data_IF_464740466150
#
_entry.id   IF_464740466150
#
_cell.length_a   1.000
_cell.length_b   1.000
_cell.length_c   1.000
_cell.angle_alpha   90.00
_cell.angle_beta   90.00
_cell.angle_gamma   90.00
#
_symmetry.space_group_name_H-M   'P 1'
#
loop_
_entity.id
_entity.type
_entity.pdbx_description
1 polymer ?
#
# COMPACT_ATOMS: atom_id res chain seq x y z
N UNK A 1 -18.44 -29.19 -4.26
CA UNK A 1 -17.61 -28.08 -4.40
C UNK A 1 -18.44 -26.98 -3.80
N UNK A 2 -17.63 -25.85 -2.97
CA UNK A 2 -18.70 -24.97 -2.55
C UNK A 2 -18.85 -23.80 -3.47
N UNK A 3 -18.56 -23.76 -5.09
CA UNK A 3 -19.22 -22.60 -5.89
C UNK A 3 -17.41 -22.02 -6.53
N UNK A 4 -17.91 -21.68 -7.47
CA UNK A 4 -16.86 -20.68 -8.11
C UNK A 4 -16.35 -19.30 -7.24
N UNK A 5 -15.67 -19.14 -6.41
CA UNK A 5 -15.16 -17.97 -5.57
C UNK A 5 -15.27 -16.70 -6.50
N UNK A 6 -14.85 -17.15 -7.46
CA UNK A 6 -14.59 -15.57 -8.15
C UNK A 6 -16.31 -14.94 -8.43
N UNK A 7 -17.37 -16.04 -8.47
CA UNK A 7 -18.19 -15.36 -9.30
C UNK A 7 -18.87 -15.02 -7.80
N UNK A 8 -18.74 -14.92 -6.36
CA UNK A 8 -19.16 -14.18 -5.52
C UNK A 8 -19.42 -13.22 -5.54
N UNK A 9 -20.31 -12.20 -4.70
CA UNK A 9 -20.08 -11.01 -4.19
C UNK A 9 -19.57 -10.66 -3.06
N UNK A 10 -18.90 -9.84 -2.64
CA UNK A 10 -18.28 -9.50 -1.94
C UNK A 10 -18.94 -9.64 -0.23
N UNK A 11 -19.83 -9.51 -0.18
CA UNK A 11 -20.94 -9.90 1.05
C UNK A 11 -20.51 -11.43 1.33
N UNK A 12 -20.35 -11.83 0.26
CA UNK A 12 -20.65 -13.83 0.43
C UNK A 12 -19.12 -13.94 0.70
N UNK A 13 -18.10 -13.65 -0.39
CA UNK A 13 -16.98 -13.76 0.45
C UNK A 13 -16.55 -13.23 1.92
N UNK A 14 -16.54 -12.25 2.04
CA UNK A 14 -16.79 -11.77 3.53
C UNK A 14 -17.40 -13.13 4.28
N UNK A 15 -18.62 -13.09 4.15
CA UNK A 15 -18.88 -13.97 5.10
C UNK A 15 -18.90 -15.57 5.27
N UNK A 16 -17.87 -15.97 4.35
CA UNK A 16 -17.28 -17.56 3.74
C UNK A 16 -15.88 -17.18 4.68
N UNK A 17 -15.31 -15.97 4.21
CA UNK A 17 -13.96 -15.84 5.02
C UNK A 17 -14.15 -16.05 6.56
N UNK A 18 -15.25 -15.49 7.11
CA UNK A 18 -15.44 -14.94 8.68
C UNK A 18 -15.52 -16.19 9.06
N UNK A 19 -16.57 -16.98 8.40
CA UNK A 19 -16.87 -18.30 9.09
C UNK A 19 -15.36 -19.42 8.93
N UNK A 20 -14.52 -19.15 7.95
CA UNK A 20 -13.59 -20.19 7.55
C UNK A 20 -12.71 -19.88 8.82
N UNK A 21 -12.34 -18.29 8.94
CA UNK A 21 -11.08 -17.88 9.84
C UNK A 21 -11.82 -17.93 11.43
N UNK A 22 -12.80 -18.79 11.45
CA UNK A 22 -13.77 -18.94 12.97
C UNK A 22 -13.37 -20.36 13.31
N UNK A 23 -13.98 -21.42 12.16
CA UNK A 23 -13.53 -22.78 12.07
C UNK A 23 -12.15 -23.20 12.67
N UNK A 24 -12.02 -24.58 13.61
CA UNK A 24 -11.23 -25.09 13.99
C UNK A 24 -10.73 -26.07 13.11
N UNK A 25 -11.78 -26.37 11.81
CA UNK A 25 -11.26 -27.41 10.77
C UNK A 25 -10.66 -26.85 9.82
N UNK A 26 -9.23 -27.43 9.17
CA UNK A 26 -9.03 -26.87 8.30
C UNK A 26 -9.71 -26.91 6.68
N UNK A 27 -9.37 -25.87 6.14
CA UNK A 27 -10.22 -25.92 4.93
C UNK A 27 -9.58 -26.49 3.98
N UNK A 28 -8.16 -26.64 3.50
CA UNK A 28 -7.26 -27.11 2.72
C UNK A 28 -7.02 -28.35 3.32
N UNK A 29 -7.59 -29.59 2.36
CA UNK A 29 -7.31 -30.78 2.82
C UNK A 29 -5.84 -31.49 2.02
N UNK A 30 -5.67 -32.47 2.99
CA UNK A 30 -4.23 -33.01 3.03
C UNK A 30 -3.77 -33.30 1.70
N UNK A 31 -4.57 -34.35 0.80
CA UNK A 31 -4.15 -34.48 -0.70
C UNK A 31 -4.73 -33.52 -1.60
N UNK A 32 -4.83 -32.42 -1.31
CA UNK A 32 -4.85 -31.26 -2.23
C UNK A 32 -3.76 -30.83 -3.02
N UNK A 33 -3.66 -31.15 -4.53
CA UNK A 33 -2.76 -30.62 -5.57
C UNK A 33 -3.04 -28.59 -5.61
N UNK A 34 -2.20 -28.08 -5.46
CA UNK A 34 -2.55 -26.44 -5.49
C UNK A 34 -1.81 -26.45 -7.43
N UNK A 35 -2.65 -25.70 -8.09
CA UNK A 35 -1.88 -24.89 -8.84
C UNK A 35 -0.68 -24.35 -8.72
N UNK A 36 0.51 -24.60 -9.82
CA UNK A 36 1.91 -23.80 -9.54
C UNK A 36 1.81 -22.50 -8.84
N UNK A 37 0.80 -21.70 -9.27
CA UNK A 37 0.77 -20.32 -8.82
C UNK A 37 0.14 -20.12 -7.35
N UNK A 38 -0.83 -21.00 -7.16
CA UNK A 38 -1.37 -21.35 -5.63
C UNK A 38 -0.75 -21.99 -4.60
N UNK A 39 0.60 -23.02 -5.32
CA UNK A 39 1.34 -23.51 -4.71
C UNK A 39 2.31 -22.58 -3.55
N UNK A 40 2.94 -21.51 -4.75
CA UNK A 40 4.01 -20.17 -4.26
C UNK A 40 3.34 -19.78 -3.33
N UNK A 41 1.94 -19.23 -3.40
CA UNK A 41 1.28 -18.78 -1.93
C UNK A 41 1.49 -19.05 -1.09
N UNK A 42 0.67 -20.12 -0.88
CA UNK A 42 1.00 -21.26 0.21
C UNK A 42 2.35 -21.61 0.88
N UNK A 43 3.62 -22.06 -0.14
CA UNK A 43 5.13 -21.75 0.42
C UNK A 43 5.30 -20.73 0.90
N UNK A 44 5.06 -19.24 0.32
CA UNK A 44 5.09 -18.36 1.26
C UNK A 44 4.53 -17.97 2.71
N UNK A 45 2.95 -18.37 2.88
CA UNK A 45 2.62 -18.11 3.67
C UNK A 45 3.14 -19.64 4.90
N UNK A 46 3.70 -20.28 4.49
CA UNK A 46 4.85 -21.40 5.54
C UNK A 46 5.72 -20.71 5.95
N UNK A 47 6.50 -20.09 5.22
CA UNK A 47 7.98 -19.98 5.08
C UNK A 47 8.01 -18.72 6.17
N UNK A 48 6.35 -17.89 6.19
CA UNK A 48 5.95 -16.73 7.01
C UNK A 48 5.66 -17.56 8.59
N UNK A 49 4.93 -18.87 8.88
CA UNK A 49 4.69 -19.83 9.82
C UNK A 49 5.54 -19.67 10.71
N UNK A 50 7.11 -20.44 9.75
CA UNK A 50 8.60 -20.80 10.28
C UNK A 50 9.21 -19.65 10.63
N UNK A 51 8.83 -18.31 10.43
CA UNK A 51 9.33 -17.19 11.01
C UNK A 51 9.08 -17.10 12.13
N UNK A 52 10.17 -16.94 13.19
CA UNK A 52 9.52 -16.58 14.90
C UNK A 52 8.95 -14.83 14.89
N UNK A 53 8.19 -14.83 15.34
CA UNK A 53 7.14 -13.76 15.79
C UNK A 53 7.63 -12.57 16.41
N UNK A 54 7.55 -11.91 15.54
CA UNK A 54 8.40 -10.38 15.41
C UNK A 54 9.50 -9.83 14.43
N UNK A 55 10.01 -10.99 13.47
CA UNK A 55 10.61 -11.16 12.60
C UNK A 55 10.42 -10.46 11.37
N UNK A 56 8.95 -10.55 11.55
CA UNK A 56 8.31 -9.95 10.28
C UNK A 56 6.80 -9.00 10.82
N UNK A 57 7.30 -7.98 10.42
CA UNK A 57 6.14 -7.17 11.17
C UNK A 57 5.50 -6.54 10.77
N UNK A 58 4.58 -7.01 9.12
CA UNK A 58 3.88 -6.97 8.31
C UNK A 58 3.63 -7.79 6.97
N UNK A 59 2.28 -8.29 6.62
CA UNK A 59 2.22 -8.61 5.16
C UNK A 59 1.59 -7.80 4.38
N UNK A 60 2.22 -7.08 3.60
CA UNK A 60 1.60 -6.18 2.75
C UNK A 60 1.12 -6.73 1.48
N UNK A 61 -0.03 -6.61 1.13
CA UNK A 61 -1.00 -7.13 -0.20
C UNK A 61 -1.31 -6.27 -1.59
N UNK A 62 -0.44 -6.11 -2.30
CA UNK A 62 -0.71 -5.25 -3.63
C UNK A 62 -2.02 -5.66 -3.86
N UNK A 63 -2.99 -4.04 -4.48
CA UNK A 63 -3.91 -3.71 -5.29
C UNK A 63 -4.99 -4.76 -4.39
N UNK A 64 -5.09 -4.46 -3.25
CA UNK A 64 -6.33 -4.20 -2.33
C UNK A 64 -7.57 -3.57 -2.54
N UNK A 65 -8.57 -4.31 -2.88
CA UNK A 65 -9.39 -3.39 -3.37
C UNK A 65 -11.19 -3.74 -2.55
N UNK A 66 -10.84 -4.70 -1.62
CA UNK A 66 -11.84 -5.37 -0.73
C UNK A 66 -11.78 -5.92 0.55
N UNK A 67 -12.35 -5.75 1.13
CA UNK A 67 -12.10 -6.26 2.40
C UNK A 67 -11.74 -7.74 2.50
N UNK A 68 -12.05 -8.51 1.62
CA UNK A 68 -12.02 -10.41 1.63
C UNK A 68 -10.60 -10.60 1.14
N UNK A 69 -10.00 -9.06 0.33
CA UNK A 69 -8.74 -9.47 0.29
C UNK A 69 -7.56 -9.52 1.46
N UNK A 70 -8.05 -8.64 2.51
CA UNK A 70 -7.04 -8.99 3.65
C UNK A 70 -7.87 -9.78 4.63
N UNK A 71 -9.00 -10.37 4.37
CA UNK A 71 -8.95 -11.49 5.39
C UNK A 71 -8.55 -12.96 4.90
N UNK A 72 -8.98 -13.16 3.16
CA UNK A 72 -8.06 -14.14 2.88
C UNK A 72 -6.41 -14.34 3.01
N UNK A 73 -5.75 -12.83 2.85
CA UNK A 73 -4.24 -13.55 3.45
C UNK A 73 -4.66 -14.12 5.27
N UNK A 74 -5.53 -13.78 5.98
CA UNK A 74 -5.51 -14.48 7.10
C UNK A 74 -5.84 -15.63 7.51
N UNK A 75 -6.43 -16.29 6.37
CA UNK A 75 -6.91 -17.27 6.13
C UNK A 75 -6.06 -18.39 5.50
N UNK A 76 -5.23 -18.28 4.92
CA UNK A 76 -3.76 -18.72 4.43
C UNK A 76 -2.99 -18.74 5.28
N UNK A 77 -2.38 -17.75 6.15
CA UNK A 77 -1.85 -17.85 6.87
C UNK A 77 -2.18 -18.90 8.47
N UNK A 78 -3.56 -18.57 8.52
CA UNK A 78 -3.95 -20.10 9.51
C UNK A 78 -3.93 -21.44 8.31
N UNK A 79 -4.23 -21.55 7.69
CA UNK A 79 -4.23 -22.27 7.24
C UNK A 79 -2.95 -23.58 6.95
N UNK A 80 -2.03 -22.54 6.81
CA UNK A 80 -0.37 -22.96 6.78
C UNK A 80 -0.04 -23.24 8.00
N UNK A 81 -0.76 -23.29 9.06
CA UNK A 81 -0.48 -22.96 11.19
C UNK A 81 0.23 -21.95 11.25
N UNK A 82 0.10 -21.23 10.58
CA UNK A 82 0.98 -19.47 11.64
C UNK A 82 0.29 -19.81 12.51
N UNK A 83 1.38 -19.86 13.72
CA UNK A 83 0.98 -19.46 15.37
C UNK A 83 0.55 -18.30 15.92
N UNK A 84 0.99 -17.16 15.49
CA UNK A 84 1.13 -15.86 15.60
C UNK A 84 0.07 -14.83 14.72
N UNK A 85 -0.52 -14.03 14.85
CA UNK A 85 -1.45 -12.76 14.23
C UNK A 85 -0.51 -11.91 13.54
N UNK A 86 -0.08 -12.25 11.97
CA UNK A 86 0.81 -11.29 11.26
C UNK A 86 -0.01 -10.04 11.29
N UNK A 87 0.28 -8.92 11.22
CA UNK A 87 -0.45 -7.83 10.78
C UNK A 87 -0.44 -8.07 9.25
N UNK A 88 -1.70 -7.22 8.80
CA UNK A 88 -1.96 -7.46 7.13
C UNK A 88 -2.30 -5.87 6.58
N UNK A 89 -1.15 -5.77 5.90
CA UNK A 89 -1.42 -3.69 5.45
C UNK A 89 -2.25 -4.23 3.92
N UNK A 90 -3.22 -3.43 3.56
CA UNK A 90 -3.44 -3.40 2.22
C UNK A 90 -3.02 -1.87 1.51
N UNK A 91 -2.45 -2.65 0.29
CA UNK A 91 -1.93 -1.58 -0.11
C UNK A 91 -2.81 -0.79 -1.43
N UNK A 92 -3.07 0.67 -1.38
CA UNK A 92 -4.25 1.12 -2.31
C UNK A 92 -2.86 1.75 -3.34
N UNK A 93 -3.27 1.50 -4.86
CA UNK A 93 -2.35 1.76 -5.42
C UNK A 93 -2.64 2.59 -6.62
N UNK A 94 -4.04 2.37 -7.52
CA UNK A 94 -4.51 2.97 -8.45
C UNK A 94 -5.46 4.27 -7.75
N UNK A 95 -5.81 4.91 -8.84
CA UNK A 95 -6.88 6.36 -8.43
C UNK A 95 -8.23 5.96 -7.70
N UNK A 96 -8.46 4.35 -8.42
CA UNK A 96 -9.31 4.04 -7.70
C UNK A 96 -9.83 3.38 -6.49
N UNK A 97 -7.96 2.61 -5.88
CA UNK A 97 -7.98 2.11 -4.86
C UNK A 97 -8.17 3.08 -3.64
N UNK A 98 -7.23 4.19 -4.09
CA UNK A 98 -7.22 5.28 -2.99
C UNK A 98 -8.76 5.79 -2.56
N UNK A 99 -9.28 6.09 -3.74
CA UNK A 99 -10.92 6.60 -3.64
C UNK A 99 -11.57 6.00 -2.82
N UNK A 100 -11.31 4.35 -2.99
CA UNK A 100 -12.16 3.38 -1.96
C UNK A 100 -11.55 3.30 -1.25
N UNK A 101 -10.45 3.67 -0.41
CA UNK A 101 -9.67 3.23 0.71
C UNK A 101 -10.99 3.46 2.13
N UNK A 102 -11.38 4.79 2.24
CA UNK A 102 -12.38 4.93 3.61
C UNK A 102 -13.47 3.69 3.66
N UNK A 103 -14.43 3.82 2.37
CA UNK A 103 -15.04 1.92 2.51
C UNK A 103 -14.49 1.06 2.82
N UNK A 104 -13.39 0.39 2.09
CA UNK A 104 -12.67 -0.40 2.15
C UNK A 104 -12.73 -0.77 4.05
N UNK A 105 -11.94 0.38 4.29
CA UNK A 105 -11.09 0.13 5.55
C UNK A 105 -12.35 0.44 6.86
N UNK A 106 -13.43 0.93 6.05
CA UNK A 106 -14.56 0.97 7.11
C UNK A 106 -15.35 -0.03 6.99
N UNK A 107 -15.42 -0.87 6.42
CA UNK A 107 -16.14 -2.25 6.09
C UNK A 107 -15.11 -3.32 7.00
N UNK A 108 -13.77 -3.05 6.74
CA UNK A 108 -13.17 -4.17 7.19
C UNK A 108 -13.22 -4.00 8.84
N UNK A 109 -13.21 -2.68 9.18
CA UNK A 109 -12.76 -2.45 10.76
C UNK A 109 -14.41 -2.88 11.35
N UNK A 110 -15.05 -2.93 11.19
CA UNK A 110 -16.81 -3.50 11.26
C UNK A 110 -16.46 -4.75 11.31
N UNK A 111 -15.96 -5.75 10.62
CA UNK A 111 -15.89 -6.93 11.16
C UNK A 111 -15.26 -7.39 12.13
N UNK A 112 -16.44 -7.69 13.64
CA UNK A 112 -15.99 -8.26 14.53
C UNK A 112 -14.69 -9.12 14.76
N UNK A 113 -14.41 -10.19 14.00
CA UNK A 113 -13.19 -11.13 14.14
C UNK A 113 -11.97 -10.78 13.90
N UNK A 114 -12.14 -9.58 12.41
CA UNK A 114 -10.85 -8.92 12.17
C UNK A 114 -10.70 -7.31 13.17
N UNK A 115 -11.43 -6.75 13.90
CA UNK A 115 -11.69 -6.21 15.29
C UNK A 115 -10.60 -6.64 16.09
N UNK A 116 -11.01 -8.07 16.53
CA UNK A 116 -10.79 -8.67 17.90
C UNK A 116 -9.04 -8.90 17.45
N UNK A 117 -8.64 -9.23 16.20
CA UNK A 117 -7.06 -9.77 15.81
C UNK A 117 -6.04 -8.51 15.78
N UNK A 118 -6.45 -7.03 15.19
CA UNK A 118 -5.50 -6.05 15.33
C UNK A 118 -5.08 -5.61 16.24
N UNK A 119 -5.41 -5.60 17.47
CA UNK A 119 -4.78 -4.69 18.76
C UNK A 119 -5.48 -3.34 18.67
N UNK A 120 -6.15 -2.82 17.98
CA UNK A 120 -6.30 -1.48 17.69
C UNK A 120 -5.29 -0.72 17.01
N UNK A 121 -4.78 -1.32 16.08
CA UNK A 121 -3.04 -0.98 15.38
C UNK A 121 -3.75 -1.60 13.67
N UNK A 122 -3.59 -0.62 12.95
CA UNK A 122 -3.75 -0.59 11.53
C UNK A 122 -2.50 -0.28 10.16
N UNK A 123 -1.78 -0.83 10.09
CA UNK A 123 -0.77 -0.18 9.12
C UNK A 123 -1.78 -0.83 7.47
N UNK A 124 -1.36 0.87 6.68
CA UNK A 124 -2.30 0.80 5.35
C UNK A 124 -1.21 1.26 4.32
N UNK A 125 -0.67 0.40 3.46
CA UNK A 125 0.18 1.14 2.65
C UNK A 125 -0.31 2.36 1.41
N UNK A 126 0.43 3.04 1.31
CA UNK A 126 -0.11 4.19 0.14
C UNK A 126 1.17 4.04 -1.27
N UNK A 127 0.15 3.49 -2.16
CA UNK A 127 1.54 3.15 -3.66
C UNK A 127 1.10 5.02 -4.24
N UNK A 128 2.21 5.01 -4.84
CA UNK A 128 3.13 6.34 -5.73
C UNK A 128 3.24 5.74 -7.17
N UNK A 129 4.07 4.89 -7.54
CA UNK A 129 4.23 4.54 -9.09
C UNK A 129 2.91 4.20 -9.99
N UNK A 130 2.38 3.17 -9.33
CA UNK A 130 1.25 2.72 -10.07
C UNK A 130 -0.13 4.01 -10.27
N UNK A 131 -0.38 5.00 -8.81
CA UNK A 131 -1.39 5.61 -9.00
C UNK A 131 -0.95 6.74 -10.27
N UNK A 132 0.40 6.94 -9.81
CA UNK A 132 0.69 8.07 -11.34
C UNK A 132 0.90 7.39 -12.48
N UNK A 133 1.37 6.21 -12.64
CA UNK A 133 0.69 5.86 -14.27
C UNK A 133 -0.63 6.01 -14.32
N UNK A 134 -1.69 5.64 -13.50
CA UNK A 134 -2.88 5.29 -13.65
C UNK A 134 -3.20 6.76 -14.42
N UNK A 135 -2.92 7.85 -13.68
CA UNK A 135 -4.01 9.12 -13.68
C UNK A 135 -2.60 10.44 -13.81
N UNK A 136 -1.76 10.01 -13.56
CA UNK A 136 -0.49 11.47 -13.90
C UNK A 136 -0.67 11.82 -12.48
N UNK A 137 1.17 12.95 -12.78
CA UNK A 137 1.10 13.23 -10.89
C UNK A 137 0.18 14.06 -10.31
N UNK A 138 -0.25 14.78 -10.94
CA UNK A 138 -0.82 15.70 -9.97
C UNK A 138 -2.45 14.97 -9.47
N UNK A 139 -3.22 14.24 -10.46
CA UNK A 139 -4.40 13.87 -9.75
C UNK A 139 -3.77 12.54 -9.16
N UNK A 140 -3.00 11.86 -9.08
CA UNK A 140 -2.49 10.69 -8.53
C UNK A 140 -1.93 11.82 -6.76
N UNK A 141 -0.93 12.52 -6.91
CA UNK A 141 -0.82 13.25 -5.66
C UNK A 141 -2.10 13.75 -4.19
N UNK A 142 -2.95 14.28 -5.10
CA UNK A 142 -4.20 14.84 -4.79
C UNK A 142 -5.18 13.77 -3.92
N UNK A 143 -5.03 12.47 -5.02
CA UNK A 143 -6.18 11.23 -4.42
C UNK A 143 -5.16 10.56 -3.21
N UNK A 144 -3.85 10.45 -3.08
CA UNK A 144 -3.35 10.05 -2.19
C UNK A 144 -3.74 10.90 -1.17
N UNK A 145 -3.49 12.36 -0.72
CA UNK A 145 -3.39 12.98 0.41
C UNK A 145 -4.86 13.01 1.01
N UNK A 146 -5.93 12.95 0.04
CA UNK A 146 -7.70 12.85 0.37
C UNK A 146 -7.53 11.23 0.76
N UNK A 147 -6.52 10.77 -0.02
CA UNK A 147 -7.35 8.43 0.93
C UNK A 147 -6.71 8.89 2.20
N UNK A 148 -5.60 9.65 2.23
CA UNK A 148 -4.67 9.54 3.67
C UNK A 148 -5.62 10.50 4.22
N UNK A 149 -6.40 11.29 4.51
CA UNK A 149 -6.98 12.26 5.17
C UNK A 149 -8.39 11.03 5.80
N UNK A 150 -9.11 10.35 4.91
CA UNK A 150 -9.89 9.56 4.43
C UNK A 150 -9.36 8.11 5.93
N UNK A 151 -8.43 7.45 5.40
CA UNK A 151 -8.00 6.90 6.56
C UNK A 151 -7.95 7.07 7.55
N UNK A 152 -7.38 8.08 7.74
CA UNK A 152 -7.24 8.64 9.60
C UNK A 152 -8.23 8.67 9.81
N UNK A 153 -9.51 9.90 9.35
CA UNK A 153 -10.54 10.38 10.30
C UNK A 153 -11.28 8.20 10.48
N UNK A 154 -11.37 7.53 9.67
CA UNK A 154 -11.97 6.05 9.66
C UNK A 154 -11.44 5.38 10.87
N UNK A 155 -10.26 5.43 10.83
CA UNK A 155 -9.55 4.39 11.91
C UNK A 155 -9.52 5.52 13.36
N UNK A 156 -9.39 6.81 13.18
CA UNK A 156 -9.49 7.45 14.49
C UNK A 156 -11.12 7.31 15.38
N UNK A 157 -12.26 7.44 14.59
CA UNK A 157 -13.49 6.91 14.86
C UNK A 157 -13.66 5.59 14.92
N UNK A 158 -13.06 4.63 14.79
CA UNK A 158 -12.79 3.50 15.54
C UNK A 158 -11.91 2.85 16.80
N UNK A 159 -11.09 4.20 16.53
CA UNK A 159 -10.52 3.74 17.92
C UNK A 159 -9.23 2.96 17.32
N UNK A 160 -8.50 3.10 16.39
CA UNK A 160 -7.48 2.38 15.92
C UNK A 160 -6.11 3.21 15.47
N UNK A 161 -5.51 3.01 16.09
CA UNK A 161 -4.17 3.35 16.04
C UNK A 161 -3.49 3.65 14.01
N UNK A 162 -3.66 4.07 13.24
CA UNK A 162 -3.10 3.88 11.89
C UNK A 162 -1.66 4.36 11.73
N UNK A 163 -1.23 3.62 11.31
CA UNK A 163 0.21 3.91 10.57
C UNK A 163 0.64 4.06 9.09
N UNK A 164 0.63 5.06 8.40
CA UNK A 164 0.94 5.18 6.64
C UNK A 164 2.26 4.45 6.37
N UNK A 165 2.35 3.36 5.24
CA UNK A 165 3.68 2.97 5.19
C UNK A 165 3.50 3.50 4.13
N UNK A 166 4.73 4.36 3.16
CA UNK A 166 4.57 4.84 1.85
C UNK A 166 5.57 4.25 0.77
N UNK A 167 5.12 3.57 -0.05
CA UNK A 167 5.77 2.76 -0.94
C UNK A 167 6.61 3.55 -1.85
N UNK A 168 7.00 5.07 -1.31
CA UNK A 168 8.25 5.41 -2.54
C UNK A 168 9.56 4.64 -2.42
N UNK A 169 9.51 4.40 -4.22
CA UNK A 169 11.07 3.78 -4.11
C UNK A 169 12.13 5.31 -3.73
N UNK A 170 12.80 5.56 -3.47
CA UNK A 170 13.88 6.80 -3.60
C UNK A 170 13.43 7.94 -2.45
N UNK A 171 13.53 9.35 -2.12
CA UNK A 171 13.42 10.05 -1.51
C UNK A 171 12.00 10.64 -1.36
N UNK A 172 11.51 10.93 0.16
CA UNK A 172 9.83 11.17 0.23
C UNK A 172 9.61 12.05 -0.49
N UNK A 173 10.46 12.79 -1.32
CA UNK A 173 10.60 13.77 -1.76
C UNK A 173 10.94 13.67 -2.95
N UNK A 174 10.30 12.94 -4.44
CA UNK A 174 10.54 13.07 -5.62
C UNK A 174 11.33 13.82 -6.35
N UNK A 175 12.64 13.81 -6.56
CA UNK A 175 13.29 15.31 -7.10
C UNK A 175 14.14 15.96 -5.76
N UNK A 176 14.47 15.45 -4.20
CA UNK A 176 15.43 15.50 -3.89
C UNK A 176 15.25 16.89 -2.56
N UNK A 177 13.98 17.13 -2.93
CA UNK A 177 13.43 17.94 -1.63
C UNK A 177 13.70 17.51 -0.32
N UNK A 178 13.85 18.48 0.83
CA UNK A 178 14.05 18.40 2.07
C UNK A 178 12.80 17.14 2.79
N UNK A 179 13.41 16.46 3.34
CA UNK A 179 12.33 15.04 4.06
C UNK A 179 11.52 16.15 4.91
N UNK A 180 11.69 17.04 5.38
CA UNK A 180 11.03 17.90 6.48
C UNK A 180 9.86 18.25 5.65
N UNK A 181 10.07 18.67 4.53
CA UNK A 181 9.03 19.31 3.72
C UNK A 181 7.70 18.47 3.46
N UNK A 182 8.68 17.19 2.44
CA UNK A 182 7.72 15.90 2.67
C UNK A 182 6.77 15.77 3.53
N UNK A 183 7.11 15.57 4.58
CA UNK A 183 6.81 14.95 5.83
C UNK A 183 5.45 16.19 6.20
N UNK A 184 5.91 17.41 5.96
CA UNK A 184 4.83 18.38 6.32
C UNK A 184 3.82 18.60 5.11
N UNK A 185 3.59 17.84 3.94
CA UNK A 185 3.14 18.04 3.01
C UNK A 185 1.90 16.75 2.77
N UNK A 186 1.90 16.21 4.31
CA UNK A 186 0.98 14.97 4.61
C UNK A 186 0.05 15.58 5.13
N UNK A 187 -0.85 14.59 5.27
CA UNK A 187 -2.84 15.23 5.64
C UNK A 187 -2.18 15.86 7.35
N UNK A 188 -2.43 16.20 8.31
CA UNK A 188 -2.64 16.43 9.90
C UNK A 188 -3.20 15.17 10.14
N UNK A 189 -2.46 14.30 11.42
CA UNK A 189 -2.37 13.44 12.04
C UNK A 189 -2.09 12.41 11.33
N UNK A 190 -1.04 12.26 9.96
CA UNK A 190 -1.10 11.21 9.30
C UNK A 190 0.65 10.06 9.94
N UNK A 191 1.07 10.88 10.68
CA UNK A 191 2.15 10.59 11.49
C UNK A 191 1.93 10.37 12.95
N UNK A 192 0.67 10.63 13.77
CA UNK A 192 0.50 9.80 15.10
C UNK A 192 0.92 8.46 15.36
N UNK A 193 0.81 7.78 14.17
CA UNK A 193 1.23 6.02 13.87
C UNK A 193 3.00 5.63 13.83
N UNK A 194 3.45 6.65 13.42
CA UNK A 194 4.55 6.41 13.41
C UNK A 194 5.01 6.91 11.41
N UNK A 195 6.15 6.86 11.05
CA UNK A 195 6.35 7.17 10.09
C UNK A 195 7.20 5.32 9.60
N UNK A 196 6.18 5.00 8.18
CA UNK A 196 7.22 3.80 7.45
C UNK A 196 7.40 4.05 6.21
N UNK A 197 8.45 3.96 5.33
CA UNK A 197 8.77 4.35 4.23
C UNK A 197 9.67 3.61 3.51
N UNK A 198 9.32 2.69 2.50
CA UNK A 198 10.31 2.04 1.40
C UNK A 198 11.51 2.69 0.97
N UNK A 199 12.70 2.99 1.52
CA UNK A 199 13.86 3.68 0.59
C UNK A 199 14.58 2.38 0.17
N UNK A 200 15.23 2.78 -1.50
CA UNK A 200 15.72 1.82 -2.12
C UNK A 200 17.05 1.63 -1.60
N UNK A 201 17.67 0.88 -2.34
CA UNK A 201 18.93 -0.33 -1.70
C UNK A 201 20.05 1.27 -1.69
N UNK A 202 20.54 1.86 -3.31
CA UNK A 202 21.58 2.44 -3.20
C UNK A 202 21.57 4.13 -2.16
N UNK A 203 19.83 4.29 -2.06
CA UNK A 203 19.80 5.63 -0.99
C UNK A 203 20.14 5.22 0.37
N UNK A 204 19.94 4.29 0.82
CA UNK A 204 20.05 3.40 2.40
C UNK A 204 21.68 3.80 2.68
N UNK A 205 22.41 3.31 1.63
CA UNK A 205 24.19 3.41 1.52
C UNK A 205 24.17 5.18 1.60
N UNK A 206 23.72 6.19 0.74
CA UNK A 206 24.03 7.61 1.17
C UNK A 206 23.82 8.31 2.01
N UNK A 207 22.14 7.55 2.77
CA UNK A 207 21.78 7.99 3.67
C UNK A 207 22.44 7.73 5.32
N UNK A 208 22.33 6.27 5.12
CA UNK A 208 22.53 5.75 6.20
C UNK A 208 24.18 4.95 6.43
N UNK A 209 24.96 5.19 5.69
CA UNK A 209 25.98 3.84 5.27
C UNK A 209 27.55 4.66 6.45
N UNK A 210 26.65 5.96 6.45
CA UNK A 210 28.49 6.34 7.60
C UNK A 210 27.46 6.77 9.15
N UNK A 211 28.15 6.65 9.96
CA UNK A 211 27.42 6.92 11.12
C UNK A 211 26.97 8.02 11.34
N UNK A 212 27.62 9.07 11.13
CA UNK A 212 27.56 10.55 11.56
C UNK A 212 25.98 11.16 10.46
N UNK A 213 26.12 10.54 9.17
CA UNK A 213 24.95 10.52 8.04
C UNK A 213 23.86 10.33 8.58
N UNK A 214 23.94 9.01 9.38
CA UNK A 214 22.68 8.45 9.62
C UNK A 214 21.95 8.83 10.72
N UNK A 215 22.92 9.15 11.76
CA UNK A 215 22.67 10.40 12.96
C UNK A 215 21.65 11.72 12.46
N UNK A 216 22.48 12.28 11.91
CA UNK A 216 21.55 13.49 10.81
C UNK A 216 20.56 13.20 10.22
N UNK A 217 20.59 11.84 9.49
CA UNK A 217 19.52 11.52 8.49
C UNK A 217 18.46 11.62 9.58
N UNK A 218 18.26 10.74 10.65
CA UNK A 218 17.49 10.16 11.49
C UNK A 218 17.15 11.52 12.79
N UNK A 219 18.00 12.16 13.06
CA UNK A 219 17.42 12.99 13.57
C UNK A 219 16.80 14.27 12.79
N UNK A 220 16.51 14.06 11.58
CA UNK A 220 16.03 15.19 10.47
C UNK A 220 14.85 14.53 10.75
N UNK A 221 14.46 13.44 10.38
CA UNK A 221 13.30 12.62 10.50
C UNK A 221 12.70 12.48 12.02
N UNK A 222 13.05 12.32 12.94
CA UNK A 222 12.49 12.58 14.05
C UNK A 222 12.10 14.26 14.40
N UNK A 223 13.44 15.13 14.52
CA UNK A 223 12.63 16.47 14.34
C UNK A 223 11.10 16.89 13.49
N UNK A 224 11.03 16.57 12.23
CA UNK A 224 9.97 16.63 11.71
C UNK A 224 8.83 15.81 11.81
N UNK A 225 8.59 14.65 12.44
CA UNK A 225 7.56 13.77 13.30
C UNK A 225 7.17 14.37 14.38
N UNK A 226 8.36 14.70 15.04
CA UNK A 226 7.73 15.83 16.32
C UNK A 226 7.18 17.21 16.05
N UNK A 227 7.36 17.55 15.29
CA UNK A 227 7.02 19.05 14.68
C UNK A 227 5.62 18.81 14.20
N UNK A 228 5.62 17.88 13.16
CA UNK A 228 3.75 17.30 12.98
C UNK A 228 3.17 16.67 13.37
N UNK A 229 3.58 16.41 14.21
CA UNK A 229 2.61 15.62 15.47
C UNK A 229 2.00 17.00 16.90
N UNK A 230 3.03 17.80 16.99
CA UNK A 230 3.25 18.96 17.90
C UNK A 230 2.89 20.03 17.59
N UNK A 231 2.85 20.40 16.33
CA UNK A 231 2.54 21.78 15.68
C UNK A 231 2.29 21.40 14.21
N UNK A 232 1.03 20.74 14.03
CA UNK A 232 0.61 20.19 12.54
C UNK A 232 0.41 21.39 11.86
N UNK A 233 0.39 21.18 10.18
CA UNK A 233 0.27 22.53 9.46
C UNK A 233 -1.28 22.33 9.50
N UNK A 234 -1.50 23.60 9.08
CA UNK A 234 -3.85 23.94 8.98
C UNK A 234 -3.93 22.78 7.90
N UNK A 235 -5.13 22.45 8.21
CA UNK A 235 -6.34 21.67 7.18
C UNK A 235 -6.05 22.51 6.29
N UNK A 236 -6.38 22.14 4.75
CA UNK A 236 -6.73 22.49 3.75
C UNK A 236 -8.31 23.16 4.09
N UNK A 237 -8.11 24.21 3.45
CA UNK A 237 -9.53 24.95 3.40
C UNK A 237 -10.43 24.26 2.25
N UNK A 238 -11.96 24.52 2.38
CA UNK A 238 -12.68 23.53 1.84
C UNK A 238 -12.86 24.65 0.16
N UNK A 239 -12.50 25.38 0.06
CA UNK A 239 -12.55 26.21 -1.25
C UNK A 239 -10.99 25.99 -1.43
N UNK A 240 -10.11 25.39 -1.21
CA UNK A 240 -8.64 24.84 -2.10
C UNK A 240 -8.98 23.87 -2.50
N UNK A 241 -10.07 22.86 -1.79
CA UNK A 241 -10.20 21.08 -2.12
C UNK A 241 -10.70 21.36 -3.60
N UNK A 242 -12.04 21.84 -3.69
CA UNK A 242 -13.08 21.83 -4.74
C UNK A 242 -11.85 22.60 -6.17
N UNK A 243 -10.92 23.42 -5.95
CA UNK A 243 -9.86 23.78 -6.56
C UNK A 243 -9.16 22.44 -7.08
N UNK A 244 -8.29 21.87 -6.37
CA UNK A 244 -8.06 20.93 -6.31
C UNK A 244 -8.05 19.89 -6.98
N UNK A 245 -9.66 19.50 -6.77
CA UNK A 245 -10.69 18.57 -7.03
C UNK A 245 -10.85 18.85 -8.61
N UNK A 246 -11.29 20.26 -9.31
CA UNK A 246 -11.15 20.46 -10.87
C UNK A 246 -9.87 20.45 -11.25
N UNK A 247 -8.95 20.98 -10.42
CA UNK A 247 -7.43 20.45 -11.36
C UNK A 247 -6.95 19.22 -11.52
N UNK A 248 -6.98 18.29 -10.46
CA UNK A 248 -6.83 16.96 -10.35
C UNK A 248 -7.95 16.47 -11.70
N UNK A 249 -9.29 16.28 -11.63
CA UNK A 249 -9.95 16.18 -12.88
C UNK A 249 -9.57 16.33 -13.91
N UNK A 250 -9.11 17.81 -14.49
CA UNK A 250 -8.72 18.20 -15.98
C UNK A 250 -7.13 17.60 -15.82
N UNK A 251 -6.17 17.14 -14.89
CA UNK A 251 -5.08 16.83 -15.26
C UNK A 251 -4.76 15.14 -15.33
N UNK A 252 -6.05 14.57 -15.01
CA UNK A 252 -6.34 13.27 -15.05
C UNK A 252 -6.84 12.52 -16.85
N UNK A 253 -7.64 13.56 -16.80
CA UNK A 253 -8.05 13.53 -18.05
C UNK A 253 -7.08 13.61 -19.34
N UNK A 254 -5.91 14.95 -19.72
CA UNK A 254 -5.39 15.32 -20.09
C UNK A 254 -4.23 13.99 -19.96
N UNK A 255 -3.67 13.65 -19.10
CA UNK A 255 -2.70 12.50 -19.20
C UNK A 255 -3.46 11.43 -19.51
N UNK A 256 -4.98 10.97 -19.46
CA UNK A 256 -5.33 9.68 -19.84
C UNK A 256 -5.38 9.72 -21.44
N UNK A 257 -6.07 10.75 -21.83
CA UNK A 257 -6.23 10.88 -23.30
C UNK A 257 -4.63 10.88 -23.95
N UNK A 258 -4.08 10.95 -23.44
CA UNK A 258 -2.27 11.24 -24.22
C UNK A 258 -1.62 10.11 -24.05
N UNK A 259 -2.06 9.17 -23.06
CA UNK A 259 -0.72 8.22 -22.40
C UNK A 259 -1.65 6.72 -22.77
N UNK A 260 -3.21 6.45 -22.20
CA UNK A 260 -3.93 5.38 -22.21
C UNK A 260 -4.67 5.49 -23.54
N UNK A 261 -5.27 6.74 -24.01
CA UNK A 261 -6.18 6.99 -25.35
C UNK A 261 -5.90 6.64 -26.67
N UNK A 262 -4.35 7.78 -26.52
CA UNK A 262 -3.62 7.86 -27.63
C UNK A 262 -2.95 6.55 -28.31
N UNK A 263 -3.37 5.80 -29.46
CA UNK A 263 -2.78 4.93 -30.26
C UNK A 263 -1.42 4.90 -30.21
N UNK A 264 -0.88 5.97 -30.87
CA UNK A 264 0.67 6.47 -31.19
C UNK A 264 1.20 7.04 -30.63
N UNK A 265 0.76 7.27 -28.91
CA UNK A 265 1.78 7.60 -27.90
C UNK A 265 2.60 5.93 -27.84
N UNK A 266 2.39 4.74 -27.55
CA UNK A 266 3.45 3.72 -27.45
C UNK A 266 4.25 3.70 -28.25
N UNK A 267 3.89 3.20 -29.35
CA UNK A 267 5.01 3.50 -30.43
C UNK A 267 5.97 4.58 -30.71
N UNK A 268 5.55 5.98 -30.38
CA UNK A 268 6.71 6.79 -30.44
C UNK A 268 7.50 6.78 -29.26
N UNK A 269 6.71 6.59 -27.93
CA UNK A 269 7.46 6.32 -26.84
C UNK A 269 8.89 5.53 -27.11
N UNK A 270 8.51 3.92 -27.74
CA UNK A 270 9.74 2.72 -27.89
C UNK A 270 10.35 3.44 -28.94
N UNK A 271 9.97 4.19 -30.32
CA UNK A 271 10.96 4.43 -30.92
C UNK A 271 11.76 6.23 -30.23
N UNK A 272 11.40 6.58 -29.60
CA UNK A 272 12.21 7.62 -29.51
C UNK A 272 13.09 7.36 -27.80
N UNK A 273 12.80 6.36 -27.31
CA UNK A 273 13.29 6.14 -26.15
C UNK A 273 14.25 5.28 -26.11
N UNK A 274 15.23 4.62 -25.52
CA UNK A 274 16.11 3.57 -25.62
C UNK A 274 15.94 2.42 -24.23
N UNK A 275 14.22 2.66 -24.24
CA UNK A 275 14.01 1.61 -23.34
C UNK A 275 14.55 0.10 -23.41
N UNK A 276 14.57 -0.40 -24.32
CA UNK A 276 15.20 -1.90 -24.56
C UNK A 276 16.89 -1.77 -24.20
N UNK A 277 17.50 -1.03 -24.63
CA UNK A 277 18.49 -1.28 -23.97
C UNK A 277 18.89 -0.42 -22.44
N UNK A 278 18.18 0.39 -21.91
CA UNK A 278 18.19 0.89 -20.23
C UNK A 278 17.68 -0.38 -19.49
N UNK A 279 17.05 -1.60 -20.40
CA UNK A 279 16.66 -2.76 -19.50
C UNK A 279 17.69 -3.81 -19.60
N UNK A 280 18.69 -3.40 -19.96
CA UNK A 280 19.81 -4.32 -19.93
C UNK A 280 21.46 -4.44 -19.07
N UNK A 281 20.89 -2.83 -18.58
CA UNK A 281 21.87 -2.11 -17.68
C UNK A 281 21.68 -2.27 -16.03
N UNK A 282 22.65 -2.20 -15.41
CA UNK A 282 22.30 -3.09 -14.17
C UNK A 282 22.04 -1.70 -13.12
N UNK A 283 21.62 -1.37 -13.19
CA UNK A 283 20.93 0.38 -13.03
C UNK A 283 20.12 0.25 -11.44
N UNK A 284 20.50 0.10 -10.16
CA UNK A 284 20.13 0.04 -9.32
C UNK A 284 19.77 -1.14 -8.80
N UNK A 285 18.76 -1.18 -7.40
CA UNK A 285 18.75 -2.21 -6.38
C UNK A 285 17.63 -2.86 -7.02
N UNK A 286 16.48 -2.82 -8.13
CA UNK A 286 15.58 -3.31 -8.98
C UNK A 286 16.11 -4.08 -9.71
N UNK A 287 15.03 -4.50 -10.66
CA UNK A 287 15.68 -5.28 -12.01
C UNK A 287 15.23 -4.25 -13.11
N UNK A 288 15.53 -4.12 -13.90
CA UNK A 288 15.15 -2.76 -14.91
C UNK A 288 13.71 -3.14 -15.09
N UNK A 289 13.23 -4.50 -15.41
CA UNK A 289 11.59 -5.18 -15.92
C UNK A 289 11.28 -4.86 -14.51
N UNK A 290 10.34 -4.56 -14.16
CA UNK A 290 9.27 -5.22 -13.10
C UNK A 290 9.09 -6.53 -13.46
N UNK A 291 9.53 -7.16 -12.35
CA UNK A 291 8.38 -8.55 -12.17
C UNK A 291 6.66 -8.02 -11.88
N UNK A 292 5.91 -8.50 -12.86
CA UNK A 292 4.83 -8.09 -13.00
C UNK A 292 4.03 -9.27 -11.43
N UNK A 293 4.07 -8.39 -10.64
CA UNK A 293 2.85 -8.99 -9.46
C UNK A 293 1.84 -9.17 -9.65
N UNK A 294 1.10 -9.23 -10.63
CA UNK A 294 -0.28 -8.71 -11.06
C UNK A 294 -1.38 -10.03 -11.21
N UNK A 295 -0.59 -10.94 -10.84
CA UNK A 295 -1.50 -12.25 -11.20
C UNK A 295 -1.00 -13.15 -9.82
N UNK A 296 -2.39 -12.66 -8.78
CA UNK A 296 -2.32 -13.44 -7.85
C UNK A 296 -4.17 -12.85 -8.26
#
# INVERSE_FOLDING_TARGET
GIGDYESWSESEKQAFLIKELSSKRPLIPNNWEPSPETKEVIETCRVIAETPEGAIPVYVISMARTPSDVLAVHLFLKETGCPYTLPVAPLFETLNDLNNAEDVMKQLLNIGWYRGIINNKQMVMIGYSDSAKDAGALAAGWAQYRGQEALIRVCSEAGVLLTLFHGRGGTIGRGGGPAKIALFSQPPGSLKGGLRVTEQGEMIRFKLGLPDLAINTLSLYIDAILEANLLPPPAPKDEWRKVMDDLSDISCKAYQDLVHRNEDFIPYFYQSTPEAELAKLPLGSRPAKPVSYTHL
#
